data_IF_916938278410
#
_entry.id   IF_916938278410
#
_cell.length_a   1.000
_cell.length_b   1.000
_cell.length_c   1.000
_cell.angle_alpha   90.00
_cell.angle_beta   90.00
_cell.angle_gamma   90.00
#
_symmetry.space_group_name_H-M   'P 1'
#
loop_
_entity.id
_entity.type
_entity.pdbx_description
1 polymer ?
#
# COMPACT_ATOMS: atom_id res chain seq x y z
N UNK A 1 4.77 -16.25 -18.92
CA UNK A 1 3.74 -15.46 -18.13
C UNK A 1 3.79 -14.16 -18.49
N UNK A 2 2.58 -13.43 -18.38
CA UNK A 2 2.41 -11.77 -18.78
C UNK A 2 3.16 -11.17 -17.50
N UNK A 3 3.97 -10.13 -17.36
CA UNK A 3 4.75 -9.61 -16.51
C UNK A 3 4.05 -8.77 -15.74
N UNK A 4 4.32 -8.96 -14.65
CA UNK A 4 3.66 -7.57 -13.67
C UNK A 4 4.56 -6.18 -13.66
N UNK A 5 3.81 -5.45 -15.05
CA UNK A 5 4.51 -4.17 -15.24
C UNK A 5 3.86 -2.91 -14.48
N UNK A 6 2.48 -3.25 -14.51
CA UNK A 6 1.45 -2.17 -13.92
C UNK A 6 1.35 -1.91 -12.16
N UNK A 7 1.40 -1.00 -11.59
CA UNK A 7 1.26 -1.03 -10.56
C UNK A 7 -0.05 0.43 -10.00
N UNK A 8 -1.02 0.11 -9.24
CA UNK A 8 -1.92 0.76 -9.28
C UNK A 8 -1.79 1.17 -7.45
N UNK A 9 -1.72 2.21 -7.34
CA UNK A 9 -1.37 3.29 -6.01
C UNK A 9 -2.74 4.11 -5.76
N UNK A 10 -3.61 3.48 -4.80
CA UNK A 10 -4.49 3.69 -4.29
C UNK A 10 -4.73 5.13 -3.25
N UNK A 11 -4.59 5.95 -3.99
CA UNK A 11 -4.80 7.34 -2.80
C UNK A 11 -5.82 7.90 -3.03
N UNK A 12 -7.03 7.32 -3.61
CA UNK A 12 -8.76 8.27 -3.14
C UNK A 12 -9.29 8.25 -2.29
N UNK A 13 -9.02 7.70 -1.13
CA UNK A 13 -9.68 7.99 0.07
C UNK A 13 -9.42 9.01 0.78
N UNK A 14 -10.53 10.32 1.23
CA UNK A 14 -10.93 11.43 1.95
C UNK A 14 -9.75 11.44 3.00
N UNK A 15 -9.37 10.39 4.04
CA UNK A 15 -9.07 10.13 4.92
C UNK A 15 -9.34 11.59 6.29
N UNK A 16 -10.60 10.64 6.30
CA UNK A 16 -11.92 11.60 7.38
C UNK A 16 -11.27 11.93 8.86
N UNK A 17 -10.33 10.91 9.17
CA UNK A 17 -9.90 10.02 10.47
C UNK A 17 -9.15 11.13 11.19
N UNK A 18 -7.92 11.81 9.70
CA UNK A 18 -6.59 12.54 9.76
C UNK A 18 -7.13 14.32 9.69
N UNK A 19 -8.37 14.53 9.42
CA UNK A 19 -8.82 16.11 9.48
C UNK A 19 -8.51 16.95 10.79
N UNK A 20 -7.57 18.13 11.07
CA UNK A 20 -8.14 19.32 9.53
C UNK A 20 -6.82 18.96 8.56
N UNK A 21 -5.79 18.14 8.95
CA UNK A 21 -4.91 17.69 8.53
C UNK A 21 -5.27 17.24 6.85
N UNK A 22 -6.04 16.46 6.32
CA UNK A 22 -6.20 15.57 5.25
C UNK A 22 -7.09 16.60 4.58
N UNK A 23 -7.51 17.97 4.79
CA UNK A 23 -8.62 19.00 4.52
C UNK A 23 -7.32 19.76 3.13
N UNK A 24 -6.07 19.96 3.95
CA UNK A 24 -4.83 20.63 2.76
C UNK A 24 -3.86 19.81 2.39
N UNK A 25 -3.38 18.71 2.62
CA UNK A 25 -2.17 17.86 2.51
C UNK A 25 -3.43 16.21 2.27
N UNK A 26 -3.10 15.05 0.99
CA UNK A 26 -3.29 14.67 1.05
C UNK A 26 -2.70 13.62 1.74
N UNK A 27 -3.08 12.53 2.69
CA UNK A 27 -2.29 11.88 3.71
C UNK A 27 -1.39 10.51 3.32
N UNK A 28 -1.71 10.43 2.19
CA UNK A 28 -0.59 9.79 0.94
C UNK A 28 0.91 10.37 0.84
N UNK A 29 0.73 12.10 1.06
CA UNK A 29 1.75 12.76 1.30
C UNK A 29 2.22 13.32 2.31
N UNK A 30 1.85 12.85 3.66
CA UNK A 30 2.62 12.85 4.63
C UNK A 30 3.60 12.16 5.00
N UNK A 31 4.56 12.60 5.15
CA UNK A 31 5.88 12.19 5.42
C UNK A 31 5.91 10.73 6.68
N UNK A 32 6.90 9.57 6.36
CA UNK A 32 7.09 8.42 7.67
C UNK A 32 8.64 9.57 7.91
N UNK A 33 8.65 10.49 9.31
CA UNK A 33 9.74 10.79 9.45
C UNK A 33 10.09 12.01 8.09
N UNK A 34 11.17 11.92 7.34
CA UNK A 34 11.14 12.85 6.28
C UNK A 34 11.17 12.05 4.51
N UNK A 35 10.19 11.13 4.28
CA UNK A 35 9.82 10.65 3.43
C UNK A 35 8.79 10.54 3.06
N UNK A 36 7.79 10.97 1.95
CA UNK A 36 6.83 10.59 1.63
C UNK A 36 6.32 9.20 1.64
N UNK A 37 4.87 9.12 2.33
CA UNK A 37 4.38 7.82 2.25
C UNK A 37 4.00 7.31 1.03
N UNK A 38 3.83 7.79 0.07
CA UNK A 38 3.65 7.77 -1.58
C UNK A 38 5.37 7.20 -2.17
N UNK A 39 5.95 7.89 -1.98
CA UNK A 39 7.36 7.72 -2.04
C UNK A 39 8.18 6.21 -2.11
N UNK A 40 7.54 6.26 -0.98
CA UNK A 40 7.72 4.34 -0.38
C UNK A 40 7.25 3.61 -1.05
N UNK A 41 5.79 3.73 -1.31
CA UNK A 41 4.85 2.84 -2.02
C UNK A 41 5.52 2.96 -3.30
N UNK A 42 5.48 4.05 -4.38
CA UNK A 42 6.54 4.10 -5.54
C UNK A 42 7.75 3.27 -5.72
N UNK A 43 8.88 3.23 -4.73
CA UNK A 43 9.85 2.97 -5.02
C UNK A 43 9.81 1.28 -4.44
N UNK A 44 8.96 0.91 -3.27
CA UNK A 44 8.33 -0.63 -3.25
C UNK A 44 8.04 -1.12 -5.20
N UNK A 45 6.90 -0.53 -5.26
CA UNK A 45 6.68 -1.11 -6.85
C UNK A 45 7.42 -1.12 -8.21
N UNK A 46 8.75 0.27 -7.57
CA UNK A 46 9.44 -0.25 -8.83
C UNK A 46 10.31 -1.26 -9.01
N UNK A 47 10.95 -1.14 -7.46
CA UNK A 47 11.70 -2.66 -7.08
C UNK A 47 11.08 -3.89 -7.33
N UNK A 48 9.84 -4.22 -6.95
CA UNK A 48 8.78 -5.09 -7.54
C UNK A 48 8.81 -5.45 -9.08
N UNK A 49 9.00 -4.43 -9.79
CA UNK A 49 9.42 -4.59 -11.47
C UNK A 49 8.06 -3.63 -12.18
N UNK A 50 7.86 -2.89 -11.83
CA UNK A 50 6.61 -1.35 -12.16
C UNK A 50 7.40 -1.06 -13.17
N UNK A 51 6.75 -0.71 -14.23
CA UNK A 51 7.06 0.33 -15.80
C UNK A 51 6.06 1.12 -15.69
N UNK A 52 5.35 1.34 -15.46
CA UNK A 52 4.02 2.04 -15.14
C UNK A 52 3.21 2.40 -13.56
N UNK A 53 3.15 3.07 -13.16
CA UNK A 53 2.76 3.74 -12.09
C UNK A 53 0.93 4.56 -12.00
N UNK A 54 -0.12 3.76 -11.73
CA UNK A 54 -1.58 4.34 -11.75
C UNK A 54 -2.09 4.88 -10.48
N UNK A 55 -2.00 6.06 -10.13
CA UNK A 55 -2.52 6.70 -9.04
C UNK A 55 -3.80 7.06 -9.09
N UNK A 56 -4.69 6.20 -8.47
CA UNK A 56 -5.66 6.78 -8.56
C UNK A 56 -6.38 7.55 -7.32
N UNK A 57 -6.54 8.72 -7.82
CA UNK A 57 -6.45 10.10 -6.40
C UNK A 57 -8.36 10.70 -6.39
N UNK A 58 -8.70 11.49 -5.54
CA UNK A 58 -10.15 12.04 -5.68
C UNK A 58 -9.51 13.27 -5.88
N UNK A 59 -10.88 14.19 -6.52
CA UNK A 59 -10.64 15.77 -7.27
C UNK A 59 -10.00 16.43 -6.79
N UNK A 60 -10.14 16.22 -5.06
CA UNK A 60 -9.93 17.22 -3.99
C UNK A 60 -7.82 16.96 -3.54
N UNK A 61 -7.55 16.06 -4.51
CA UNK A 61 -6.07 15.58 -4.09
C UNK A 61 -5.08 15.94 -4.84
N UNK A 62 -4.39 16.69 -4.88
CA UNK A 62 -3.19 16.87 -6.15
C UNK A 62 -1.65 16.21 -5.89
N UNK A 63 -1.47 15.44 -6.73
CA UNK A 63 -0.14 14.87 -6.74
C UNK A 63 1.15 15.28 -7.68
N UNK A 64 0.92 16.50 -8.12
CA UNK A 64 1.10 16.82 -9.84
C UNK A 64 2.79 16.91 -8.90
N UNK A 65 3.12 17.37 -7.91
CA UNK A 65 4.31 18.16 -7.34
C UNK A 65 5.11 16.82 -7.36
N UNK A 66 4.72 16.04 -6.71
CA UNK A 66 5.57 14.43 -6.32
C UNK A 66 5.94 13.89 -7.67
N UNK A 67 5.06 14.00 -8.57
CA UNK A 67 5.06 12.94 -9.83
C UNK A 67 5.57 13.54 -10.91
N UNK A 68 6.19 14.84 -10.23
CA UNK A 68 6.73 16.09 -11.38
C UNK A 68 8.20 15.80 -11.52
N UNK A 69 8.95 16.49 -11.83
CA UNK A 69 10.74 16.64 -11.58
C UNK A 69 11.38 17.58 -10.60
N UNK A 70 11.56 17.23 -9.62
CA UNK A 70 12.16 17.34 -8.56
C UNK A 70 13.78 17.54 -8.93
N UNK A 71 14.27 17.17 -9.51
CA UNK A 71 16.09 17.40 -9.70
C UNK A 71 16.10 18.95 -9.23
N UNK A 72 15.67 19.93 -9.55
CA UNK A 72 16.18 21.06 -8.47
C UNK A 72 16.22 20.83 -7.20
N UNK A 73 15.88 20.00 -6.11
CA UNK A 73 16.44 19.58 -4.94
C UNK A 73 18.03 18.91 -4.64
N UNK A 74 18.15 18.19 -6.23
CA UNK A 74 19.50 17.45 -5.81
C UNK A 74 20.82 18.86 -5.85
N UNK A 75 20.39 19.97 -6.38
CA UNK A 75 21.01 21.05 -6.05
C UNK A 75 21.30 21.56 -4.88
N UNK A 76 20.94 21.24 -4.02
CA UNK A 76 20.88 22.06 -2.48
C UNK A 76 20.87 21.00 -1.32
N UNK A 77 20.59 19.56 -1.76
CA UNK A 77 20.83 18.33 -0.91
C UNK A 77 21.37 17.46 -1.74
N UNK A 78 22.75 17.23 -1.60
CA UNK A 78 23.20 16.32 -2.82
C UNK A 78 23.87 14.71 -2.35
N UNK A 79 23.21 15.00 -0.83
CA UNK A 79 23.83 14.07 -0.12
C UNK A 79 22.44 12.54 -0.02
N UNK A 80 21.34 13.27 -0.28
CA UNK A 80 19.73 12.20 -0.44
C UNK A 80 19.73 11.66 -2.03
N UNK A 81 19.08 10.52 -1.87
CA UNK A 81 19.18 9.62 -3.02
C UNK A 81 17.78 10.04 -3.40
N UNK A 82 18.87 9.64 -5.05
CA UNK A 82 17.67 10.80 -6.18
C UNK A 82 16.57 9.68 -6.10
N UNK A 83 16.70 8.56 -6.10
CA UNK A 83 14.60 7.90 -6.12
C UNK A 83 13.96 8.48 -5.29
N UNK A 84 14.80 9.25 -3.89
CA UNK A 84 13.65 9.80 -3.26
C UNK A 84 13.39 10.87 -3.40
N UNK A 85 14.46 12.05 -3.77
CA UNK A 85 13.96 13.09 -4.29
C UNK A 85 13.16 13.43 -5.84
N UNK A 86 13.11 12.32 -6.47
CA UNK A 86 12.19 11.75 -7.65
C UNK A 86 11.69 10.49 -7.48
N UNK A 87 10.52 10.08 -7.02
CA UNK A 87 10.51 8.69 -6.60
C UNK A 87 9.64 8.49 -7.88
N UNK A 88 9.33 8.91 -8.89
CA UNK A 88 8.97 8.13 -10.37
C UNK A 88 9.71 8.63 -10.98
N UNK A 89 10.66 8.95 -11.32
CA UNK A 89 11.64 9.32 -12.48
C UNK A 89 12.00 7.73 -13.06
N UNK A 90 11.92 7.01 -13.02
CA UNK A 90 12.36 5.93 -13.42
C UNK A 90 10.96 4.62 -14.34
N UNK A 91 9.80 5.72 -14.15
CA UNK A 91 8.62 4.94 -14.64
C UNK A 91 7.98 5.84 -14.95
N UNK A 92 6.65 5.40 -15.97
CA UNK A 92 5.32 6.20 -16.92
C UNK A 92 4.59 6.29 -15.39
N UNK A 93 3.87 7.67 -14.92
CA UNK A 93 2.89 8.01 -14.14
C UNK A 93 1.54 8.13 -14.76
N UNK A 94 0.54 7.73 -14.55
CA UNK A 94 -0.65 8.32 -14.62
C UNK A 94 -1.92 7.92 -13.86
N UNK A 95 -2.56 9.45 -13.88
CA UNK A 95 -2.95 9.75 -12.85
C UNK A 95 -5.04 10.05 -12.99
N UNK A 96 -5.52 9.03 -12.49
CA UNK A 96 -7.00 8.70 -12.26
C UNK A 96 -7.82 8.88 -11.36
N UNK A 97 -8.50 9.89 -11.63
CA UNK A 97 -9.64 10.50 -10.49
C UNK A 97 -10.83 9.94 -10.24
N UNK A 98 -10.96 9.24 -9.08
CA UNK A 98 -12.20 9.06 -8.82
C UNK A 98 -12.82 10.01 -8.14
N UNK A 99 -13.98 10.11 -9.11
CA UNK A 99 -14.75 10.99 -8.60
C UNK A 99 -16.23 11.08 -7.71
N UNK A 100 -16.43 10.01 -7.31
CA UNK A 100 -17.58 9.51 -6.06
C UNK A 100 -16.37 8.62 -5.83
N UNK A 101 -16.16 8.26 -3.99
CA UNK A 101 -15.48 7.46 -3.35
C UNK A 101 -17.20 6.29 -3.41
N UNK A 102 -16.79 4.97 -4.06
CA UNK A 102 -17.49 3.53 -4.21
C UNK A 102 -16.91 2.60 -3.41
N UNK A 103 -15.67 2.84 -3.05
CA UNK A 103 -15.10 1.83 -2.22
C UNK A 103 -13.86 1.63 -3.29
N UNK A 104 -13.02 0.26 -2.83
CA UNK A 104 -11.79 -0.44 -3.19
C UNK A 104 -12.22 -0.77 -4.67
N UNK A 105 -12.76 -1.13 -5.05
CA UNK A 105 -13.04 -2.06 -6.73
C UNK A 105 -13.88 -1.00 -7.61
N UNK A 106 -14.46 0.33 -6.69
CA UNK A 106 -14.34 1.08 -7.61
C UNK A 106 -13.83 1.91 -8.11
N UNK A 107 -12.37 2.23 -6.84
CA UNK A 107 -11.04 3.21 -7.50
C UNK A 107 -10.19 2.44 -8.37
N UNK A 108 -10.00 0.93 -8.30
CA UNK A 108 -9.44 0.50 -9.17
C UNK A 108 -9.76 0.10 -11.03
N UNK A 109 -11.51 0.27 -11.38
CA UNK A 109 -12.41 0.25 -12.55
C UNK A 109 -11.58 1.75 -12.46
N UNK A 110 -11.33 2.39 -11.84
CA UNK A 110 -10.82 3.69 -12.82
C UNK A 110 -9.46 3.96 -13.87
N UNK A 111 -8.37 2.90 -13.27
CA UNK A 111 -7.19 2.70 -13.78
C UNK A 111 -7.55 1.61 -14.84
N UNK A 112 -8.04 0.28 -15.20
CA UNK A 112 -8.19 -0.87 -15.27
C UNK A 112 -8.49 -0.67 -17.18
N UNK A 113 -8.92 0.13 -17.58
CA UNK A 113 -8.93 0.47 -19.07
C UNK A 113 -7.54 0.97 -20.02
N UNK A 114 -6.67 1.40 -18.92
CA UNK A 114 -5.03 1.61 -19.20
C UNK A 114 -3.90 0.19 -18.87
N UNK A 115 -4.60 -0.83 -18.26
CA UNK A 115 -4.31 -2.04 -17.71
C UNK A 115 -4.15 -3.15 -18.60
N UNK A 116 -2.87 -3.73 -19.31
CA UNK A 116 -2.81 -4.37 -19.84
C UNK A 116 -2.36 -5.82 -19.15
N UNK A 117 -3.43 -7.06 -18.80
CA UNK A 117 -1.97 -8.06 -18.06
C UNK A 117 -2.33 -7.83 -16.49
N UNK A 118 -1.88 -8.58 -15.80
CA UNK A 118 -2.02 -8.90 -14.47
C UNK A 118 -1.28 -7.16 -13.52
N UNK A 119 -1.31 -7.07 -12.27
CA UNK A 119 -1.15 -5.97 -12.09
C UNK A 119 -1.10 -5.88 -10.58
N UNK A 120 0.04 -4.85 -9.85
CA UNK A 120 0.01 -4.80 -8.53
C UNK A 120 -0.94 -3.81 -8.02
N UNK A 121 -1.25 -3.73 -6.97
CA UNK A 121 -1.91 -2.59 -6.29
C UNK A 121 -1.49 -2.74 -4.64
N UNK A 122 -1.31 -1.56 -3.93
CA UNK A 122 -0.79 -1.28 -3.30
C UNK A 122 -1.55 0.50 -2.69
N UNK A 123 -2.08 -0.28 -1.18
CA UNK A 123 -2.72 1.05 -0.47
C UNK A 123 -1.99 1.79 0.04
N UNK A 124 -2.48 3.17 -0.28
CA UNK A 124 -1.98 4.61 -0.14
C UNK A 124 -1.60 4.90 1.10
N UNK A 125 -2.10 4.26 2.37
CA UNK A 125 -2.02 4.38 3.90
C UNK A 125 -1.24 3.29 4.50
N UNK A 126 -0.94 2.72 3.63
CA UNK A 126 -0.11 1.33 4.44
C UNK A 126 1.19 1.13 3.80
N UNK A 127 2.46 1.41 4.43
CA UNK A 127 3.39 1.16 4.90
C UNK A 127 4.51 0.01 5.27
N UNK A 128 4.74 -0.75 4.04
CA UNK A 128 5.69 -2.19 5.02
C UNK A 128 6.72 -1.79 4.37
N UNK A 129 7.79 -2.52 5.58
CA UNK A 129 9.34 -2.12 5.53
C UNK A 129 10.09 -3.44 6.64
N UNK A 130 10.99 -3.75 5.33
CA UNK A 130 11.61 -5.14 5.93
C UNK A 130 13.15 -4.49 5.72
N UNK A 131 13.08 -3.12 6.00
CA UNK A 131 14.63 -2.39 5.74
C UNK A 131 14.25 -1.18 6.40
N UNK A 132 15.27 -0.24 7.36
CA UNK A 132 15.22 1.03 8.09
C UNK A 132 16.20 1.82 7.41
N UNK A 133 16.01 2.66 6.33
CA UNK A 133 17.28 3.23 5.69
C UNK A 133 17.09 4.44 5.88
N UNK A 134 17.47 5.16 5.83
CA UNK A 134 17.58 6.85 5.63
C UNK A 134 17.55 7.44 4.33
N UNK A 135 17.57 8.90 4.29
CA UNK A 135 17.53 9.23 2.92
C UNK A 135 18.83 9.28 1.53
N UNK A 136 19.50 8.58 3.03
CA UNK A 136 21.18 9.12 2.02
C UNK A 136 21.50 7.24 1.37
N UNK A 137 21.10 6.76 1.81
CA UNK A 137 21.14 5.20 1.52
C UNK A 137 19.80 4.33 1.68
N UNK A 138 18.70 5.23 0.36
CA UNK A 138 17.32 4.32 0.70
C UNK A 138 17.54 2.87 0.39
N UNK A 139 16.71 1.97 0.68
CA UNK A 139 16.86 0.74 0.38
C UNK A 139 14.83 0.35 0.48
N UNK A 140 14.13 -0.05 -1.17
CA UNK A 140 13.01 -0.03 -1.03
C UNK A 140 12.55 -1.16 -0.42
N UNK A 141 11.54 -1.09 -0.20
CA UNK A 141 10.38 -2.84 0.52
C UNK A 141 10.28 -3.58 -0.50
N UNK A 142 10.43 -4.82 -0.12
CA UNK A 142 10.43 -5.78 -0.76
C UNK A 142 9.10 -6.59 -0.81
N UNK A 143 8.12 -5.99 -0.84
CA UNK A 143 6.60 -6.54 0.32
C UNK A 143 6.09 -7.08 -1.02
N UNK A 144 5.56 -6.20 -2.24
CA UNK A 144 5.25 -6.13 -3.38
C UNK A 144 6.11 -7.43 -4.07
N UNK A 145 7.35 -7.25 -4.16
CA UNK A 145 8.25 -8.03 -4.74
C UNK A 145 7.96 -9.72 -4.29
N UNK A 146 8.01 -9.55 -2.89
CA UNK A 146 7.42 -11.42 -2.81
C UNK A 146 6.11 -11.70 -3.61
N UNK A 147 5.19 -11.16 -3.47
CA UNK A 147 3.85 -10.98 -4.42
C UNK A 147 3.82 -11.38 -5.75
N UNK A 148 4.69 -10.57 -6.52
CA UNK A 148 5.14 -10.76 -7.76
C UNK A 148 6.12 -12.31 -7.98
N UNK A 149 6.80 -12.58 -7.21
CA UNK A 149 7.57 -13.82 -7.41
C UNK A 149 6.85 -14.99 -7.03
N UNK A 150 5.84 -15.15 -5.93
CA UNK A 150 4.62 -16.02 -6.13
C UNK A 150 3.43 -16.10 -6.78
N UNK A 151 3.19 -14.47 -7.68
CA UNK A 151 2.47 -14.66 -9.06
C UNK A 151 3.41 -15.38 -9.79
N UNK A 152 4.41 -15.33 -9.93
CA UNK A 152 5.34 -15.64 -11.24
C UNK A 152 5.47 -17.31 -11.23
N UNK A 153 5.41 -17.74 -10.32
CA UNK A 153 5.40 -18.99 -9.77
C UNK A 153 4.20 -20.06 -10.06
N UNK A 154 2.86 -19.03 -9.56
CA UNK A 154 1.39 -19.83 -9.62
C UNK A 154 0.38 -19.60 -10.90
N UNK A 155 0.58 -18.42 -10.98
CA UNK A 155 -0.05 -17.41 -12.30
C UNK A 155 -1.75 -17.33 -11.27
N UNK A 156 -1.20 -17.22 -10.43
CA UNK A 156 -3.11 -16.93 -9.49
C UNK A 156 -2.35 -15.42 -8.44
N UNK A 157 -3.85 -14.77 -8.13
CA UNK A 157 -3.95 -13.60 -7.99
C UNK A 157 -3.67 -14.19 -6.73
N UNK A 158 -2.69 -12.74 -5.76
CA UNK A 158 -1.69 -12.80 -4.27
C UNK A 158 -2.42 -11.58 -3.62
N UNK A 159 -2.84 -11.77 -2.35
CA UNK A 159 -2.92 -11.30 -1.24
C UNK A 159 -1.59 -11.38 -0.45
N UNK A 160 -1.20 -9.78 -0.17
CA UNK A 160 -0.10 -9.56 1.06
C UNK A 160 -1.13 -9.82 2.43
N UNK A 161 -0.05 -10.55 3.17
CA UNK A 161 -0.40 -10.95 4.76
C UNK A 161 -0.19 -10.39 5.97
N UNK A 162 -0.36 -10.34 6.91
CA UNK A 162 0.25 -9.44 8.44
C UNK A 162 -0.59 -10.05 9.62
N UNK A 163 0.26 -10.55 10.50
CA UNK A 163 0.10 -11.03 11.42
C UNK A 163 -0.29 -9.84 12.59
N UNK A 164 -2.06 -9.42 13.10
CA UNK A 164 -1.72 -8.61 14.23
C UNK A 164 -2.52 -9.06 15.53
N UNK A 165 -2.49 -8.19 16.52
CA UNK A 165 -3.16 -8.43 18.03
C UNK A 165 -4.68 -8.41 17.91
N UNK A 166 -5.08 -7.42 16.93
CA UNK A 166 -6.34 -6.72 16.96
C UNK A 166 -7.07 -6.75 15.66
N UNK A 167 -6.95 -8.28 14.87
CA UNK A 167 -7.35 -8.40 13.88
C UNK A 167 -9.31 -7.92 13.34
N UNK A 168 -10.06 -7.79 14.56
CA UNK A 168 -11.32 -6.72 14.62
C UNK A 168 -11.25 -5.61 13.52
N UNK A 169 -10.32 -4.64 13.39
CA UNK A 169 -10.60 -4.01 12.43
C UNK A 169 -10.30 -4.17 10.48
N UNK A 170 -9.45 -5.11 10.63
CA UNK A 170 -9.59 -6.09 9.00
C UNK A 170 -10.09 -6.31 8.24
N UNK A 171 -9.88 -7.06 7.47
CA UNK A 171 -10.07 -8.30 6.43
C UNK A 171 -9.42 -9.68 6.94
N UNK A 172 -10.03 -10.30 7.56
CA UNK A 172 -9.50 -11.44 8.34
C UNK A 172 -9.45 -12.58 7.71
N UNK A 173 -8.26 -12.86 7.58
CA UNK A 173 -8.17 -14.37 5.97
C UNK A 173 -7.92 -15.92 7.11
N UNK A 174 -8.53 -16.98 6.50
CA UNK A 174 -8.32 -18.56 6.96
C UNK A 174 -7.46 -18.79 5.88
N UNK A 175 -6.30 -19.30 6.37
CA UNK A 175 -5.25 -20.16 5.25
C UNK A 175 -5.63 -22.12 5.27
N UNK A 176 -5.37 -22.33 4.02
CA UNK A 176 -4.98 -23.98 3.57
C UNK A 176 -3.43 -24.09 3.07
N UNK A 177 -2.43 -24.46 3.58
CA UNK A 177 -1.25 -24.63 2.87
C UNK A 177 -1.28 -22.75 2.27
N UNK A 178 -0.68 -22.26 1.44
CA UNK A 178 -0.74 -21.06 0.99
C UNK A 178 -2.11 -20.39 -0.05
N UNK A 179 -2.92 -21.20 0.35
CA UNK A 179 -4.47 -20.27 -0.15
C UNK A 179 -5.36 -19.96 0.52
N UNK A 180 -5.75 -18.75 0.60
CA UNK A 180 -6.68 -18.04 1.12
C UNK A 180 -7.99 -19.21 0.89
N UNK A 181 -8.86 -19.50 2.34
CA UNK A 181 -10.11 -20.38 2.17
C UNK A 181 -11.00 -19.55 2.68
N UNK A 182 -11.05 -18.72 3.10
CA UNK A 182 -11.93 -17.57 3.72
C UNK A 182 -11.65 -16.09 3.95
N UNK A 183 -12.20 -14.59 3.56
CA UNK A 183 -12.05 -13.67 4.06
C UNK A 183 -13.31 -13.25 4.69
N UNK A 184 -13.03 -12.59 5.90
CA UNK A 184 -13.97 -11.95 6.81
C UNK A 184 -13.61 -10.19 6.91
N UNK A 185 -14.31 -9.72 6.34
CA UNK A 185 -14.03 -8.28 6.62
C UNK A 185 -14.66 -8.20 8.53
N UNK A 186 -13.97 -7.11 8.97
CA UNK A 186 -13.68 -6.90 10.11
C UNK A 186 -14.96 -7.36 10.99
N UNK A 187 -14.47 -8.65 10.99
CA UNK A 187 -15.24 -9.47 12.63
C UNK A 187 -15.39 -9.51 13.70
N UNK A 188 -16.09 -9.96 14.51
CA UNK A 188 -15.84 -9.77 15.69
C UNK A 188 -14.72 -10.26 16.46
N UNK A 189 -13.84 -9.95 17.19
CA UNK A 189 -12.67 -10.64 17.70
C UNK A 189 -12.89 -12.10 18.16
N UNK A 190 -14.07 -12.56 18.86
CA UNK A 190 -14.19 -14.13 19.28
C UNK A 190 -14.68 -14.88 17.76
N UNK A 191 -14.95 -14.09 16.72
CA UNK A 191 -15.13 -14.52 15.63
C UNK A 191 -14.21 -14.79 14.19
N UNK A 192 -13.16 -14.24 14.74
CA UNK A 192 -11.85 -14.12 13.36
C UNK A 192 -11.15 -15.11 13.37
N UNK A 193 -11.50 -15.67 11.89
CA UNK A 193 -11.18 -17.08 11.63
C UNK A 193 -9.42 -16.98 11.88
N UNK A 194 -8.72 -16.29 12.20
CA UNK A 194 -7.54 -16.49 12.28
C UNK A 194 -6.91 -14.73 13.30
N UNK A 195 -5.31 -14.71 12.96
CA UNK A 195 -4.79 -13.22 13.35
C UNK A 195 -4.39 -12.61 11.99
N UNK A 196 -4.17 -13.80 10.86
CA UNK A 196 -3.97 -12.78 9.82
C UNK A 196 -4.72 -11.88 8.59
N UNK A 197 -4.25 -10.89 8.24
CA UNK A 197 -5.24 -10.05 7.72
C UNK A 197 -4.55 -9.52 6.61
N UNK A 198 -5.35 -8.80 5.66
CA UNK A 198 -4.81 -8.23 4.36
C UNK A 198 -4.33 -6.63 4.60
N UNK A 199 -2.71 -6.45 4.04
CA UNK A 199 -2.10 -5.89 4.87
C UNK A 199 -2.07 -4.67 3.37
N UNK A 200 -3.13 -4.65 2.54
CA UNK A 200 -3.11 -3.97 1.66
C UNK A 200 -1.96 -3.91 0.00
N UNK A 201 -1.77 -5.10 0.53
CA UNK A 201 -0.70 -5.03 -0.94
C UNK A 201 -1.29 -6.60 -1.77
N UNK A 202 -1.38 -6.50 -3.31
CA UNK A 202 -2.01 -7.03 -3.84
C UNK A 202 -1.44 -7.93 -5.65
N UNK A 203 -1.58 -8.62 -5.87
CA UNK A 203 -1.14 -8.99 -7.86
C UNK A 203 -2.26 -9.33 -7.89
N UNK A 204 -3.21 -8.97 -8.69
CA UNK A 204 -4.29 -9.41 -9.38
C UNK A 204 -4.21 -9.82 -11.01
N UNK A 205 -5.18 -10.16 -11.53
CA UNK A 205 -4.92 -11.13 -12.03
C UNK A 205 -5.60 -10.43 -14.26
N UNK A 206 -5.82 -10.24 -14.82
CA UNK A 206 -6.21 -9.55 -16.05
C UNK A 206 -7.57 -9.68 -16.20
N UNK A 207 -8.21 -10.49 -15.37
CA UNK A 207 -10.07 -10.69 -15.56
C UNK A 207 -10.65 -10.50 -14.14
N UNK A 208 -9.38 -9.22 -13.77
CA UNK A 208 -9.93 -8.16 -12.86
C UNK A 208 -10.97 -7.80 -13.27
N UNK A 209 -11.18 -7.17 -14.35
CA UNK A 209 -12.09 -6.21 -15.32
C UNK A 209 -13.32 -6.29 -14.77
N UNK A 210 -13.34 -7.43 -15.68
CA UNK A 210 -14.42 -8.18 -16.09
C UNK A 210 -15.37 -8.85 -14.85
N UNK A 211 -14.61 -9.52 -13.68
CA UNK A 211 -15.11 -9.73 -12.78
C UNK A 211 -15.64 -8.08 -11.45
N UNK A 212 -15.44 -7.46 -11.70
CA UNK A 212 -15.69 -5.95 -10.86
C UNK A 212 -17.10 -5.50 -11.87
N UNK A 213 -17.01 -5.78 -13.13
CA UNK A 213 -18.35 -5.81 -13.82
C UNK A 213 -19.17 -6.93 -13.85
N UNK A 214 -19.10 -7.81 -13.27
CA UNK A 214 -19.92 -8.89 -13.04
C UNK A 214 -20.13 -8.89 -11.26
N UNK A 215 -19.11 -8.26 -10.69
CA UNK A 215 -19.66 -8.35 -8.91
C UNK A 215 -19.79 -6.45 -9.29
N UNK A 216 -20.76 -5.74 -9.29
CA UNK A 216 -20.95 -4.21 -9.47
C UNK A 216 -21.69 -3.85 -7.95
N UNK A 217 -21.00 -2.53 -8.21
CA UNK A 217 -20.93 -1.91 -7.01
C UNK A 217 -22.82 -1.86 -6.41
N UNK A 218 -23.54 -1.63 -7.55
CA UNK A 218 -24.68 -1.48 -7.15
C UNK A 218 -25.15 -2.88 -6.25
N UNK A 219 -24.91 -4.02 -6.57
CA UNK A 219 -25.48 -5.14 -5.87
C UNK A 219 -24.33 -5.31 -4.14
N UNK A 220 -22.78 -4.97 -4.61
CA UNK A 220 -22.22 -5.25 -3.58
C UNK A 220 -21.54 -4.39 -2.62
N UNK A 221 -21.75 -2.98 -3.00
CA UNK A 221 -21.38 -1.72 -2.29
C UNK A 221 -19.91 -1.74 -2.02
N UNK A 222 -19.24 -1.39 -0.94
CA UNK A 222 -17.79 -1.93 -0.35
C UNK A 222 -17.15 -2.59 -0.47
N UNK A 223 -18.22 -3.63 -0.36
CA UNK A 223 -17.86 -5.03 -0.67
C UNK A 223 -17.22 -5.85 -1.86
N UNK A 224 -17.33 -5.33 -3.50
CA UNK A 224 -17.16 -5.57 -4.18
C UNK A 224 -15.71 -6.24 -5.00
N UNK A 225 -14.87 -5.67 -3.90
CA UNK A 225 -13.53 -6.50 -3.74
C UNK A 225 -13.17 -7.67 -3.66
N UNK A 226 -14.14 -7.62 -2.55
CA UNK A 226 -14.10 -9.08 -1.38
C UNK A 226 -15.22 -10.02 -2.17
N UNK A 227 -15.84 -9.51 -2.56
CA UNK A 227 -16.69 -10.43 -3.84
C UNK A 227 -15.78 -11.30 -5.10
N UNK A 228 -14.85 -10.40 -5.75
CA UNK A 228 -14.09 -10.70 -6.49
C UNK A 228 -12.96 -11.42 -6.07
N UNK A 229 -12.58 -11.43 -4.99
CA UNK A 229 -11.64 -12.37 -4.07
C UNK A 229 -12.13 -13.51 -3.93
N UNK A 230 -13.06 -13.56 -3.16
CA UNK A 230 -13.84 -14.77 -3.01
C UNK A 230 -14.41 -15.58 -4.41
N UNK A 231 -14.65 -15.17 -5.53
CA UNK A 231 -14.43 -15.67 -6.60
C UNK A 231 -13.02 -16.46 -6.86
N UNK A 232 -12.19 -15.73 -6.83
CA UNK A 232 -10.95 -16.47 -7.59
C UNK A 232 -10.92 -17.81 -6.53
N UNK A 233 -11.25 -17.62 -5.04
CA UNK A 233 -10.97 -18.72 -3.99
C UNK A 233 -12.03 -19.69 -4.33
N UNK A 234 -12.85 -19.67 -4.82
CA UNK A 234 -13.87 -20.38 -5.33
C UNK A 234 -14.00 -21.30 -6.66
N UNK A 235 -12.89 -20.41 -7.32
CA UNK A 235 -12.89 -21.24 -9.23
C UNK A 235 -11.37 -21.27 -9.18
N UNK A 236 -10.11 -20.48 -8.67
CA UNK A 236 -8.72 -20.70 -9.35
C UNK A 236 -8.04 -21.10 -8.05
N UNK A 237 -8.06 -20.49 -7.27
CA UNK A 237 -7.44 -20.18 -5.92
C UNK A 237 -7.14 -18.77 -5.83
N UNK A 238 -6.89 -18.23 -4.80
CA UNK A 238 -6.47 -16.83 -4.34
C UNK A 238 -5.16 -17.71 -2.99
N UNK A 239 -3.85 -16.78 -3.51
CA UNK A 239 -2.40 -16.92 -2.66
C UNK A 239 -2.62 -16.13 -1.70
N UNK A 240 -2.47 -17.10 -0.48
CA UNK A 240 -2.00 -15.83 1.18
C UNK A 240 -0.12 -15.77 0.99
N UNK A 241 0.16 -14.45 0.82
CA UNK A 241 1.81 -14.34 1.09
C UNK A 241 1.87 -13.69 2.26
N UNK A 242 2.22 -14.40 3.28
CA UNK A 242 2.71 -13.95 4.73
C UNK A 242 4.02 -13.36 4.45
N UNK A 243 3.96 -12.02 5.22
CA UNK A 243 5.20 -10.83 4.96
C UNK A 243 5.81 -10.84 6.40
N UNK A 244 6.29 -12.19 6.28
CA UNK A 244 7.13 -11.80 8.23
C UNK A 244 8.05 -11.03 7.87
N UNK A 245 8.58 -10.51 8.81
CA UNK A 245 9.42 -9.87 9.06
C UNK A 245 9.44 -8.66 8.29
N UNK A 246 8.24 -7.93 7.93
CA UNK A 246 7.69 -6.67 7.91
C UNK A 246 7.37 -6.00 8.74
N UNK A 247 7.94 -4.50 9.05
CA UNK A 247 6.48 -3.71 9.60
C UNK A 247 5.77 -2.83 9.17
N UNK A 248 4.72 -3.31 9.62
CA UNK A 248 3.59 -2.46 9.02
C UNK A 248 3.05 -1.01 9.86
N UNK A 249 3.06 0.08 8.90
CA UNK A 249 2.75 1.45 9.71
C UNK A 249 1.57 2.00 8.78
N UNK A 250 0.76 2.15 9.47
CA UNK A 250 -0.71 3.06 9.04
C UNK A 250 -0.26 4.81 9.57
N UNK A 251 -0.76 4.87 8.13
CA UNK A 251 -0.96 6.58 8.21
C UNK A 251 -2.56 7.09 8.21
N UNK A 252 -3.50 6.04 8.00
CA UNK A 252 -4.92 6.19 8.18
C UNK A 252 -5.60 6.98 9.37
N UNK A 253 -4.72 7.15 10.38
CA UNK A 253 -5.24 8.15 11.72
C UNK A 253 -4.19 8.44 12.85
N UNK A 254 -4.26 9.59 13.52
CA UNK A 254 -3.35 10.40 14.01
C UNK A 254 -2.52 9.26 15.16
N UNK A 255 -2.99 8.60 15.76
CA UNK A 255 -1.90 8.10 16.99
C UNK A 255 -1.39 6.92 16.11
N UNK A 256 -1.76 5.77 15.39
CA UNK A 256 -0.75 5.12 14.45
C UNK A 256 0.02 5.65 13.80
N UNK A 257 -0.51 6.75 12.82
CA UNK A 257 0.68 7.74 12.40
C UNK A 257 2.18 8.23 13.19
N UNK A 258 1.21 8.95 14.45
CA UNK A 258 2.65 9.15 15.37
C UNK A 258 2.94 7.93 15.84
N UNK A 259 2.79 6.94 16.36
CA UNK A 259 3.41 5.54 16.43
C UNK A 259 4.37 5.40 15.74
N UNK A 260 3.85 5.40 14.43
CA UNK A 260 5.05 5.11 12.86
C UNK A 260 6.17 6.19 12.95
N UNK A 261 5.49 7.45 13.38
CA UNK A 261 6.93 8.34 13.19
C UNK A 261 8.26 7.83 14.42
N UNK A 262 7.55 7.37 15.17
CA UNK A 262 8.59 7.09 16.59
C UNK A 262 9.34 5.84 16.19
N UNK A 263 8.65 4.88 15.98
CA UNK A 263 8.84 3.53 15.86
C UNK A 263 10.15 3.67 14.27
N UNK A 264 9.94 4.20 13.43
CA UNK A 264 10.34 3.99 12.31
C UNK A 264 11.76 4.84 12.71
N UNK A 265 12.07 6.61 13.22
CA UNK A 265 12.44 7.25 13.69
C UNK A 265 13.82 6.14 14.72
N UNK A 266 13.31 5.19 15.41
CA UNK A 266 13.82 4.89 16.73
C UNK A 266 14.51 3.31 15.81
N UNK A 267 14.39 2.59 14.50
CA UNK A 267 14.85 2.31 13.90
C UNK A 267 15.63 2.29 12.97
N UNK A 268 15.77 3.67 12.30
CA UNK A 268 16.83 4.52 11.37
C UNK A 268 18.44 4.66 12.04
N UNK A 269 19.09 4.26 11.46
CA UNK A 269 20.55 4.21 12.44
C UNK A 269 21.27 5.73 11.86
N UNK A 270 20.96 6.38 11.35
CA UNK A 270 20.54 8.42 11.44
C UNK A 270 20.29 8.92 12.57
N UNK A 271 19.12 8.29 13.27
CA UNK A 271 18.21 8.97 13.88
C UNK A 271 18.47 8.42 15.50
N UNK A 272 18.29 7.12 15.31
CA UNK A 272 18.31 6.37 16.55
C UNK A 272 18.53 7.04 18.04
N UNK A 273 19.64 7.70 17.87
CA UNK A 273 20.18 8.09 18.79
C UNK A 273 19.79 8.89 19.70
N UNK A 274 19.70 9.52 19.13
CA UNK A 274 19.13 10.98 19.57
C UNK A 274 17.50 10.92 19.42
N UNK A 275 16.98 10.14 18.84
CA UNK A 275 15.51 10.27 19.33
C UNK A 275 15.45 9.73 20.75
N UNK A 276 16.43 8.36 20.72
CA UNK A 276 16.32 7.61 22.21
C UNK A 276 16.72 8.39 23.19
N UNK A 277 17.86 9.16 23.20
CA UNK A 277 17.86 9.84 24.17
C UNK A 277 17.00 10.87 24.70
N UNK A 278 16.25 11.94 23.34
CA UNK A 278 14.85 12.75 24.02
C UNK A 278 13.84 12.00 24.44
N UNK A 279 13.67 10.89 23.89
CA UNK A 279 12.17 10.36 24.41
C UNK A 279 12.94 9.75 26.21
N UNK A 280 13.96 9.56 26.63
CA UNK A 280 14.20 8.74 27.96
C UNK A 280 14.03 10.59 28.99
N UNK A 281 14.70 11.49 28.61
CA UNK A 281 14.48 12.47 29.16
C UNK A 281 13.41 12.94 28.95
N UNK A 282 12.25 12.67 28.39
CA UNK A 282 10.88 13.20 28.16
C UNK A 282 9.88 12.39 29.07
N UNK A 283 10.14 11.23 29.43
CA UNK A 283 9.38 10.22 30.40
C UNK A 283 9.84 10.06 31.32
N UNK A 284 11.07 10.89 31.90
CA UNK A 284 12.26 10.74 33.06
C UNK A 284 11.40 12.46 34.14
N UNK A 285 10.11 13.22 33.33
CA UNK A 285 10.08 14.45 33.87
C UNK A 285 8.61 14.40 34.05
#
# INVERSE_FOLDING_TARGET
MAAVEDAVLVAGGIGSRMLPASAVIAKELLPLVDIPAISHLAREAVEAGAKRIHIITSPNKDFSNIAGDNSWASGKRADIAKEILSPFCDVDVFVHVQHVARGFGDALSCALHSIDGPFMVLLGDNILLDTFSGTRNYVASNASKRLVEEYEKTSLPCVGLSAVEDPENYGVVAMNGNLVKEIVEKPNRELAPSNLVLCGRYVFTEDTKDLLSKYSFEEYGELQSIAVQKHWMENNGLIGVELDGFQWYDSGAPIPWLKSQIDYALRREDLQGSIREWLEDRLQR
#
